data_IF_533187021524
#
_entry.id   IF_533187021524
#
_cell.length_a   1.000
_cell.length_b   1.000
_cell.length_c   1.000
_cell.angle_alpha   90.00
_cell.angle_beta   90.00
_cell.angle_gamma   90.00
#
_symmetry.space_group_name_H-M   'P 1'
#
loop_
_entity.id
_entity.type
_entity.pdbx_description
1 polymer ?
#
# COMPACT_ATOMS: atom_id res chain seq x y z
N UNK A 1 -2.32 12.56 -23.83
CA UNK A 1 -3.35 11.25 -24.04
C UNK A 1 -2.67 10.16 -23.32
N UNK A 2 -3.26 8.91 -22.65
CA UNK A 2 -2.42 8.08 -22.38
C UNK A 2 -3.12 6.46 -23.18
N UNK A 3 -2.42 6.08 -23.26
CA UNK A 3 -2.98 4.78 -24.31
C UNK A 3 -2.26 3.72 -23.80
N UNK A 4 -3.03 2.89 -23.34
CA UNK A 4 -3.08 0.97 -23.18
C UNK A 4 -3.60 0.43 -23.98
N UNK A 5 -3.31 -0.94 -24.13
CA UNK A 5 -3.64 -1.85 -25.07
C UNK A 5 -6.08 -2.03 -24.44
N UNK A 6 -5.99 -1.75 -23.47
CA UNK A 6 -7.23 -1.88 -23.46
C UNK A 6 -8.01 -0.01 -23.00
N UNK A 7 -7.43 0.77 -22.83
CA UNK A 7 -7.96 1.90 -23.10
C UNK A 7 -7.29 3.22 -23.82
N UNK A 8 -8.05 4.26 -23.88
CA UNK A 8 -7.44 5.51 -24.18
C UNK A 8 -7.99 6.08 -23.32
N UNK A 9 -6.99 7.34 -22.89
CA UNK A 9 -7.15 8.42 -22.07
C UNK A 9 -6.93 9.85 -22.41
N UNK A 10 -8.09 10.61 -22.69
CA UNK A 10 -7.95 11.98 -23.49
C UNK A 10 -7.29 13.09 -22.45
N UNK A 11 -6.40 13.82 -22.31
CA UNK A 11 -6.20 15.09 -21.86
C UNK A 11 -7.58 15.58 -21.02
N UNK A 12 -7.32 15.65 -19.86
CA UNK A 12 -8.64 16.31 -19.02
C UNK A 12 -9.21 15.41 -18.33
N UNK A 13 -9.48 13.87 -18.56
CA UNK A 13 -9.97 12.54 -18.54
C UNK A 13 -9.46 12.20 -16.92
N UNK A 14 -10.06 11.35 -16.26
CA UNK A 14 -9.88 10.77 -15.23
C UNK A 14 -9.20 9.76 -15.77
N UNK A 15 -7.47 9.16 -15.54
CA UNK A 15 -6.62 8.29 -15.33
C UNK A 15 -6.23 7.20 -14.58
N UNK A 16 -7.05 7.10 -13.50
CA UNK A 16 -6.71 6.97 -12.16
C UNK A 16 -7.07 7.76 -10.73
N UNK A 17 -6.58 7.34 -9.67
CA UNK A 17 -6.66 7.91 -8.16
C UNK A 17 -5.27 8.43 -7.72
N UNK A 18 -5.60 9.61 -6.89
CA UNK A 18 -4.68 9.48 -5.46
C UNK A 18 -5.28 9.66 -4.24
N UNK A 19 -5.09 8.82 -3.31
CA UNK A 19 -5.90 8.88 -2.40
C UNK A 19 -4.84 9.46 -1.17
N UNK A 20 -5.27 9.91 -0.40
CA UNK A 20 -4.38 10.97 0.96
C UNK A 20 -5.38 10.23 2.18
N UNK A 21 -4.71 9.10 3.03
CA UNK A 21 -5.36 9.03 4.22
C UNK A 21 -4.65 9.44 5.33
N UNK A 22 -4.86 10.01 6.45
CA UNK A 22 -4.63 10.76 7.69
C UNK A 22 -5.02 10.51 9.22
N UNK A 23 -3.76 9.65 9.76
CA UNK A 23 -3.86 9.26 11.16
C UNK A 23 -3.71 10.26 12.29
N UNK A 24 -4.65 10.26 12.71
CA UNK A 24 -4.73 11.24 14.28
C UNK A 24 -4.96 11.03 16.04
N UNK A 25 -3.95 11.15 16.62
CA UNK A 25 -4.54 11.18 18.10
C UNK A 25 -4.53 12.59 18.73
N UNK A 26 -5.10 12.59 19.78
CA UNK A 26 -4.93 13.95 21.00
C UNK A 26 -3.68 14.71 20.21
N UNK A 27 -2.65 14.66 20.10
CA UNK A 27 -1.60 15.28 19.89
C UNK A 27 -1.16 16.06 18.53
N UNK A 28 -2.05 15.70 18.00
CA UNK A 28 -2.39 15.72 16.36
C UNK A 28 -2.17 14.40 15.81
N UNK A 29 -1.45 15.33 14.02
CA UNK A 29 -1.11 14.34 13.09
C UNK A 29 0.19 13.22 13.46
N UNK A 30 -0.24 12.03 13.10
CA UNK A 30 1.16 11.06 13.18
C UNK A 30 1.19 10.76 12.43
N UNK A 31 0.06 10.18 11.44
CA UNK A 31 0.55 9.31 9.94
C UNK A 31 -0.11 9.87 8.32
N UNK A 32 0.53 9.98 7.82
CA UNK A 32 0.33 10.00 6.33
C UNK A 32 0.43 8.83 5.52
N UNK A 33 -0.66 8.39 4.90
CA UNK A 33 -0.41 7.63 3.50
C UNK A 33 -0.54 8.04 2.16
N UNK A 34 -0.30 7.96 1.30
CA UNK A 34 -0.65 8.65 -0.04
C UNK A 34 -0.62 7.23 -0.67
N UNK A 35 -1.69 6.78 -1.37
CA UNK A 35 -1.90 6.19 -2.47
C UNK A 35 -1.72 6.10 -4.26
N UNK A 36 -1.18 5.54 -4.74
CA UNK A 36 -1.52 6.17 -5.99
C UNK A 36 -1.72 4.99 -6.73
N UNK A 37 -2.71 4.99 -7.69
CA UNK A 37 -3.21 3.80 -8.32
C UNK A 37 -3.47 4.56 -9.89
N UNK A 38 -2.38 4.71 -10.77
CA UNK A 38 -3.29 5.45 -12.36
C UNK A 38 -2.00 4.97 -13.67
N UNK A 39 -2.73 5.41 -14.40
CA UNK A 39 -1.84 4.47 -15.76
C UNK A 39 -0.96 5.61 -15.93
N UNK A 40 -0.08 5.28 -16.63
CA UNK A 40 1.59 6.19 -16.23
C UNK A 40 2.04 6.64 -15.73
N UNK A 41 2.08 6.12 -14.01
CA UNK A 41 2.14 6.74 -12.95
C UNK A 41 3.48 7.22 -12.45
N UNK A 42 4.09 6.69 -13.48
CA UNK A 42 5.72 7.35 -13.11
C UNK A 42 6.38 5.70 -12.79
N UNK A 43 7.46 5.66 -11.74
CA UNK A 43 8.29 4.61 -10.95
C UNK A 43 7.41 4.12 -10.25
N UNK A 44 7.09 2.42 -10.19
CA UNK A 44 6.10 1.60 -9.26
C UNK A 44 7.33 1.92 -7.84
N UNK A 45 6.38 1.80 -6.89
CA UNK A 45 7.45 1.72 -5.36
C UNK A 45 6.55 2.04 -4.21
N UNK A 46 7.16 1.60 -3.17
CA UNK A 46 6.53 1.65 -1.49
C UNK A 46 7.80 2.40 -1.13
N UNK A 47 7.58 3.84 -0.67
CA UNK A 47 8.63 4.59 0.60
C UNK A 47 7.80 4.67 1.36
N UNK A 48 8.65 4.22 2.85
CA UNK A 48 8.23 4.52 3.95
C UNK A 48 9.25 5.45 4.86
N UNK A 49 8.92 6.56 5.24
CA UNK A 49 9.41 7.42 6.35
C UNK A 49 9.23 7.46 7.67
N UNK A 50 10.05 7.52 8.58
CA UNK A 50 9.40 7.90 9.82
C UNK A 50 10.07 8.63 10.52
N UNK A 51 9.70 9.18 10.66
CA UNK A 51 10.79 10.10 12.03
C UNK A 51 10.94 10.06 13.80
N UNK A 52 11.85 10.00 13.92
CA UNK A 52 12.33 9.59 15.33
C UNK A 52 13.68 9.72 15.53
N UNK A 53 14.31 8.89 16.30
CA UNK A 53 15.86 9.24 16.80
C UNK A 53 15.82 7.53 16.69
N UNK A 54 16.99 7.04 15.53
CA UNK A 54 17.35 7.90 14.22
C UNK A 54 15.68 7.96 13.68
N UNK A 55 15.78 8.79 12.52
CA UNK A 55 14.76 8.97 11.47
C UNK A 55 15.37 7.57 10.38
N UNK A 56 14.17 7.37 9.62
CA UNK A 56 14.06 6.18 9.36
C UNK A 56 13.27 6.60 7.20
N UNK A 57 14.48 5.86 6.68
CA UNK A 57 13.65 5.77 4.92
C UNK A 57 14.05 4.42 4.52
N UNK A 58 12.99 4.10 3.83
CA UNK A 58 12.67 2.42 3.61
C UNK A 58 12.10 2.95 1.98
N UNK A 59 13.24 2.13 1.07
CA UNK A 59 12.93 2.56 -0.40
C UNK A 59 12.55 0.67 -1.12
N UNK A 60 11.29 0.57 -1.58
CA UNK A 60 11.20 -0.72 -2.16
C UNK A 60 10.99 -0.83 -3.56
N UNK A 61 11.65 -1.14 -4.52
CA UNK A 61 11.46 -1.02 -5.86
C UNK A 61 9.93 -1.86 -5.49
N UNK A 62 8.84 -1.18 -6.00
CA UNK A 62 7.54 -1.90 -5.58
C UNK A 62 7.29 -3.63 -5.97
N UNK A 63 6.57 -4.07 -5.00
CA UNK A 63 5.91 -5.17 -5.41
C UNK A 63 5.05 -5.59 -6.56
N UNK A 64 4.81 -6.52 -7.00
CA UNK A 64 3.58 -6.76 -7.93
C UNK A 64 2.32 -7.33 -7.38
N UNK A 65 1.61 -6.33 -7.21
CA UNK A 65 0.39 -6.38 -6.31
C UNK A 65 -0.51 -7.38 -6.44
N UNK A 66 -0.53 -8.34 -7.57
CA UNK A 66 -1.22 -9.57 -7.34
C UNK A 66 -0.91 -10.32 -7.32
N UNK A 67 0.24 -10.69 -7.54
CA UNK A 67 1.29 -12.04 -6.81
C UNK A 67 1.45 -11.98 -5.57
N UNK A 68 1.71 -10.49 -4.99
CA UNK A 68 2.07 -10.22 -3.44
C UNK A 68 0.66 -10.18 -2.99
N UNK A 69 -0.54 -10.13 -3.03
CA UNK A 69 -1.63 -10.33 -2.41
C UNK A 69 -1.63 -11.47 -2.49
N UNK A 70 -1.87 -12.38 -3.55
CA UNK A 70 -2.01 -14.25 -2.95
C UNK A 70 -1.18 -14.55 -2.32
N UNK A 71 0.11 -14.15 -2.22
CA UNK A 71 1.60 -14.70 -1.47
C UNK A 71 1.08 -14.74 -0.50
N UNK A 72 0.71 -13.50 -0.23
CA UNK A 72 0.67 -13.31 1.60
C UNK A 72 -0.66 -14.02 2.09
N UNK A 73 -1.88 -14.28 1.26
CA UNK A 73 -3.11 -15.09 2.01
C UNK A 73 -2.78 -16.24 1.96
N UNK A 74 -1.94 -16.55 1.26
CA UNK A 74 -1.50 -18.28 0.98
C UNK A 74 -0.43 -18.27 2.23
N UNK A 75 0.65 -17.98 2.30
CA UNK A 75 1.57 -17.79 3.50
C UNK A 75 0.80 -17.90 4.87
N UNK A 76 0.00 -16.64 4.87
CA UNK A 76 -0.56 -16.35 6.33
C UNK A 76 -1.46 -17.74 7.05
N UNK A 77 -1.80 -18.89 6.13
CA UNK A 77 -3.12 -19.91 6.06
C UNK A 77 -2.22 -20.81 7.18
N UNK A 78 -1.36 -21.08 7.74
CA UNK A 78 -0.64 -22.04 8.62
C UNK A 78 -0.70 -21.31 9.75
N UNK A 79 -0.50 -20.00 10.09
CA UNK A 79 -0.28 -18.98 11.21
C UNK A 79 -1.54 -18.68 11.59
N UNK A 80 -2.58 -18.58 10.96
CA UNK A 80 -3.83 -18.32 10.74
C UNK A 80 -4.98 -19.76 11.62
N UNK A 81 -4.27 -20.69 11.29
CA UNK A 81 -4.96 -22.10 11.83
C UNK A 81 -4.47 -22.09 13.41
N UNK A 82 -2.69 -21.90 13.36
CA UNK A 82 -2.69 -21.99 14.66
C UNK A 82 -2.91 -21.19 15.85
N UNK A 83 -3.68 -19.95 15.61
CA UNK A 83 -3.85 -18.68 15.78
C UNK A 83 -4.97 -19.09 16.72
N UNK A 84 -5.46 -18.18 18.22
CA UNK A 84 -6.50 -18.50 19.30
C UNK A 84 -7.82 -18.00 18.36
N UNK A 85 -8.67 -18.14 18.65
CA UNK A 85 -9.93 -17.89 18.08
C UNK A 85 -10.49 -16.75 18.04
N UNK A 86 -10.94 -16.19 17.18
CA UNK A 86 -11.50 -14.51 17.11
C UNK A 86 -11.33 -13.55 15.92
N UNK A 87 -11.55 -12.52 15.84
CA UNK A 87 -10.49 -11.72 14.75
C UNK A 87 -9.18 -11.18 15.09
N UNK A 88 -8.33 -11.89 14.30
CA UNK A 88 -6.64 -11.55 14.26
C UNK A 88 -6.49 -10.92 13.37
N UNK A 89 -5.05 -10.15 13.71
CA UNK A 89 -4.82 -9.01 12.29
C UNK A 89 -3.33 -9.28 11.83
N UNK A 90 -2.56 -8.80 11.20
CA UNK A 90 -1.12 -9.31 10.76
C UNK A 90 -0.31 -8.85 11.41
N UNK A 91 -0.77 -7.95 13.00
CA UNK A 91 0.17 -7.55 13.73
C UNK A 91 -0.09 -8.62 15.18
N UNK A 92 -0.77 -9.38 14.97
CA UNK A 92 -0.98 -10.92 16.56
C UNK A 92 -0.69 -11.91 15.50
N UNK A 93 0.26 -11.67 14.75
CA UNK A 93 0.59 -13.31 13.85
C UNK A 93 2.05 -13.44 13.50
N UNK A 94 2.65 -14.39 13.54
CA UNK A 94 4.24 -14.41 13.62
C UNK A 94 4.82 -14.83 12.12
#
# INVERSE_FOLDING_TARGET
>A
MTTTEHFQVQPGQVRGLKQVARGYTDEGEFMTLTFIAALDAGQDGDTITISGKPDLEIKLQGTNGDLATVAIAVNAVRRVKEAAPGLVTMRDLP
#
